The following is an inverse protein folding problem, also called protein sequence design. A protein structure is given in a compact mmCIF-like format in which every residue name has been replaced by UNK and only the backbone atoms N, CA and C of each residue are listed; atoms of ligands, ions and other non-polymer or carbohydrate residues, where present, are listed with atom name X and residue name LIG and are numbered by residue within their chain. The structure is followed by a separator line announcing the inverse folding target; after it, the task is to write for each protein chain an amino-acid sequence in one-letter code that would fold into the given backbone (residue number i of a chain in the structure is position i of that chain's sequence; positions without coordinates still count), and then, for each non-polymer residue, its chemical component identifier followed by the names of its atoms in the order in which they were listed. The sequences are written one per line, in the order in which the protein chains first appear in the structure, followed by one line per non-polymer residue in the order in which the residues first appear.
data_IF_260004702575
#
_entry.id   IF_260004702575
#
_cell.length_a   1.000
_cell.length_b   1.000
_cell.length_c   1.000
_cell.angle_alpha   90.00
_cell.angle_beta   90.00
_cell.angle_gamma   90.00
#
_symmetry.space_group_name_H-M   'P 1'
#
loop_
_entity.id
_entity.type
_entity.pdbx_description
1 polymer ?
#
# COMPACT_ATOMS: atom_id res chain seq x y z
N UNK A 1 59.04 52.12 -38.59
CA UNK A 1 58.31 51.23 -38.16
C UNK A 1 57.75 51.42 -36.45
N UNK A 2 56.88 51.78 -35.97
CA UNK A 2 56.28 51.78 -34.75
C UNK A 2 55.66 50.64 -34.17
N UNK A 3 56.20 50.30 -33.15
CA UNK A 3 55.30 49.42 -32.39
C UNK A 3 54.72 50.11 -31.16
N UNK A 4 53.45 49.52 -31.59
CA UNK A 4 52.24 50.18 -30.99
C UNK A 4 52.17 48.97 -29.69
N UNK A 5 52.97 49.31 -27.81
CA UNK A 5 52.59 48.22 -27.29
C UNK A 5 51.94 48.56 -26.41
N UNK A 6 50.44 48.54 -26.83
CA UNK A 6 49.29 48.28 -25.79
C UNK A 6 49.49 48.02 -23.98
N UNK A 7 49.84 48.78 -22.91
CA UNK A 7 49.85 48.45 -22.31
C UNK A 7 48.26 47.72 -21.51
N UNK A 8 48.15 46.67 -21.06
CA UNK A 8 46.69 46.20 -20.31
C UNK A 8 46.32 47.56 -18.83
N UNK A 9 45.22 48.04 -19.45
CA UNK A 9 44.78 48.95 -18.28
C UNK A 9 44.45 48.11 -16.81
N UNK A 10 44.69 48.02 -16.10
CA UNK A 10 44.85 47.33 -14.80
C UNK A 10 43.41 48.39 -14.63
N UNK A 11 42.31 47.77 -15.36
CA UNK A 11 40.71 48.94 -14.42
C UNK A 11 40.91 48.39 -13.10
N UNK A 12 40.61 49.15 -12.59
CA UNK A 12 40.96 49.30 -10.58
C UNK A 12 39.40 48.55 -10.46
N UNK A 13 39.61 48.31 -8.90
CA UNK A 13 38.17 47.50 -8.33
C UNK A 13 37.33 48.21 -8.38
N UNK A 14 35.76 48.00 -8.86
CA UNK A 14 35.08 48.24 -8.83
C UNK A 14 34.23 49.25 -7.80
N UNK A 15 33.82 50.44 -7.68
CA UNK A 15 33.51 51.35 -6.55
C UNK A 15 32.31 50.67 -5.85
N UNK A 16 32.24 50.70 -4.51
CA UNK A 16 31.88 50.18 -3.40
C UNK A 16 30.33 49.26 -3.49
N UNK A 17 29.66 50.80 -4.59
CA UNK A 17 27.87 50.45 -4.43
C UNK A 17 27.89 49.73 -5.14
N UNK A 18 28.47 49.54 -6.25
CA UNK A 18 28.39 48.54 -7.43
C UNK A 18 28.77 46.82 -6.82
N UNK A 19 29.37 47.04 -6.18
CA UNK A 19 29.85 45.55 -5.45
C UNK A 19 29.24 45.04 -4.50
N UNK A 20 28.83 45.98 -3.86
CA UNK A 20 27.25 45.60 -3.21
C UNK A 20 26.18 45.62 -3.36
N UNK A 21 25.41 46.25 -4.93
CA UNK A 21 24.61 45.36 -5.45
C UNK A 21 24.74 44.34 -6.29
N UNK A 22 26.01 44.28 -6.90
CA UNK A 22 26.17 43.27 -7.46
C UNK A 22 26.00 41.48 -6.41
N UNK A 23 26.70 41.82 -5.40
CA UNK A 23 26.85 40.64 -4.31
C UNK A 23 25.03 40.73 -3.29
N UNK A 24 24.30 41.37 -3.55
CA UNK A 24 23.16 41.54 -3.22
C UNK A 24 21.75 40.71 -4.03
N UNK A 25 22.20 40.99 -5.28
CA UNK A 25 21.53 40.49 -6.28
C UNK A 25 21.96 38.75 -6.81
N UNK A 26 23.60 38.67 -7.08
CA UNK A 26 24.01 37.24 -6.26
C UNK A 26 23.42 36.46 -5.45
N UNK A 27 23.12 37.18 -3.91
CA UNK A 27 22.69 36.28 -2.83
C UNK A 27 21.01 36.25 -3.11
N UNK A 28 20.63 36.75 -3.78
CA UNK A 28 18.59 37.07 -4.16
C UNK A 28 19.15 35.65 -5.09
N UNK A 29 19.86 35.57 -6.12
CA UNK A 29 20.06 34.58 -6.93
C UNK A 29 20.41 33.27 -6.61
N UNK A 30 21.31 33.47 -5.58
CA UNK A 30 21.85 31.95 -5.04
C UNK A 30 20.92 31.46 -4.12
N UNK A 31 19.87 32.37 -3.22
CA UNK A 31 18.69 32.08 -2.68
C UNK A 31 17.79 31.28 -3.61
N UNK A 32 17.09 32.01 -4.36
CA UNK A 32 16.65 31.32 -5.68
C UNK A 32 16.70 29.99 -5.82
N UNK A 33 18.27 29.87 -6.28
CA UNK A 33 18.41 28.26 -7.00
C UNK A 33 18.62 27.86 -5.88
N UNK A 34 18.92 28.00 -4.83
CA UNK A 34 18.94 27.10 -3.66
C UNK A 34 17.78 26.39 -3.29
N UNK A 35 16.65 27.30 -3.18
CA UNK A 35 14.94 26.81 -3.04
C UNK A 35 14.60 25.95 -4.17
N UNK A 36 14.74 26.62 -5.33
CA UNK A 36 14.59 25.82 -6.21
C UNK A 36 15.69 24.39 -6.43
N UNK A 37 16.38 23.92 -6.16
CA UNK A 37 17.67 22.87 -6.27
C UNK A 37 16.72 22.21 -4.98
N UNK A 38 16.29 22.84 -3.85
CA UNK A 38 15.74 21.83 -3.04
C UNK A 38 14.36 21.18 -3.17
N UNK A 39 13.78 21.96 -3.45
CA UNK A 39 12.85 21.76 -3.90
C UNK A 39 12.48 20.65 -5.45
N UNK A 40 12.87 20.77 -6.84
CA UNK A 40 13.41 19.27 -7.77
C UNK A 40 14.09 18.67 -7.29
N UNK A 41 15.36 18.67 -5.90
CA UNK A 41 16.16 17.29 -5.94
C UNK A 41 15.03 16.17 -4.60
N UNK A 42 14.87 17.19 -3.74
CA UNK A 42 14.35 16.85 -2.60
C UNK A 42 12.81 15.71 -2.33
N UNK A 43 12.12 17.05 -2.94
CA UNK A 43 10.40 16.24 -3.18
C UNK A 43 10.17 14.63 -3.53
N UNK A 44 10.93 14.57 -4.71
CA UNK A 44 10.04 13.88 -5.30
C UNK A 44 10.94 12.26 -4.97
N UNK A 45 12.03 12.19 -4.19
CA UNK A 45 12.77 11.47 -3.45
C UNK A 45 12.00 11.09 -1.98
N UNK A 46 11.28 12.02 -1.37
CA UNK A 46 10.87 12.28 -0.24
C UNK A 46 9.71 11.92 -0.39
N UNK A 47 9.10 11.95 -1.51
CA UNK A 47 7.47 11.80 -1.41
C UNK A 47 7.42 10.01 -2.27
N UNK A 48 8.17 9.69 -2.85
CA UNK A 48 8.54 8.09 -3.16
C UNK A 48 9.01 7.37 -1.59
N UNK A 49 9.61 7.73 -1.16
CA UNK A 49 10.39 7.36 0.03
C UNK A 49 8.93 7.19 1.35
N UNK A 50 8.17 8.76 1.61
CA UNK A 50 7.04 8.57 2.25
C UNK A 50 5.84 7.54 1.98
N UNK A 51 5.44 7.52 0.45
CA UNK A 51 4.83 6.19 -0.14
C UNK A 51 4.97 5.23 0.37
N UNK A 52 5.94 4.83 -0.05
CA UNK A 52 6.54 3.16 0.06
C UNK A 52 6.52 3.12 2.33
N UNK A 53 6.98 3.96 2.85
CA UNK A 53 7.19 4.01 3.73
C UNK A 53 5.38 3.65 4.94
N UNK A 54 4.94 5.01 4.25
CA UNK A 54 3.59 4.59 4.56
C UNK A 54 2.63 3.78 4.55
N UNK A 55 2.58 3.08 3.20
CA UNK A 55 1.87 1.67 2.81
C UNK A 55 2.86 0.74 3.39
N UNK A 56 3.63 0.76 4.27
CA UNK A 56 4.44 -0.02 5.31
C UNK A 56 3.29 0.09 6.39
N UNK A 57 3.39 1.01 6.95
CA UNK A 57 2.60 1.53 8.38
C UNK A 57 1.73 1.08 8.25
N UNK A 58 0.60 1.55 6.74
CA UNK A 58 -1.19 1.30 6.73
C UNK A 58 -1.19 -0.22 6.56
N UNK A 59 -0.24 -0.65 5.77
CA UNK A 59 -0.37 -2.25 5.63
C UNK A 59 -0.44 -3.30 6.96
N UNK A 60 0.97 -2.63 7.86
CA UNK A 60 0.80 -2.96 9.45
C UNK A 60 -0.44 -2.91 10.78
N UNK A 61 -1.21 -1.69 10.35
CA UNK A 61 -1.84 -1.48 11.16
C UNK A 61 -3.94 -2.17 10.61
N UNK A 62 -3.53 -2.27 9.57
CA UNK A 62 -4.55 -3.01 8.38
C UNK A 62 -4.39 -4.72 9.14
N UNK A 63 -3.17 -5.20 8.73
CA UNK A 63 -2.95 -6.51 9.30
C UNK A 63 -3.27 -6.77 11.06
N UNK A 64 -3.01 -6.23 11.62
CA UNK A 64 -3.20 -5.59 13.21
C UNK A 64 -5.01 -5.68 13.98
N UNK A 65 -5.43 -5.04 12.75
CA UNK A 65 -6.93 -5.29 12.72
C UNK A 65 -7.48 -6.89 12.61
N UNK A 66 -6.86 -7.66 11.24
CA UNK A 66 -7.43 -8.59 11.23
C UNK A 66 -7.22 -9.68 12.09
N UNK A 67 -5.89 -9.90 12.50
CA UNK A 67 -5.11 -10.80 13.21
C UNK A 67 -5.53 -11.06 14.58
N UNK A 68 -6.25 -9.66 15.35
CA UNK A 68 -6.99 -9.75 16.41
C UNK A 68 -8.30 -10.38 16.88
N UNK A 69 -8.63 -10.71 15.33
CA UNK A 69 -10.21 -12.27 15.45
C UNK A 69 -9.62 -13.27 14.94
N UNK A 70 -8.80 -13.79 15.24
CA UNK A 70 -8.47 -15.04 13.98
C UNK A 70 -10.22 -15.68 12.80
N UNK A 71 -9.75 -15.15 12.28
CA UNK A 71 -10.76 -15.65 11.07
C UNK A 71 -10.78 -17.14 10.86
N UNK A 72 -11.90 -17.89 11.72
CA UNK A 72 -11.63 -19.51 11.60
C UNK A 72 -12.23 -19.39 10.05
N UNK A 73 -11.18 -19.74 9.45
CA UNK A 73 -11.80 -20.12 7.93
C UNK A 73 -12.59 -21.21 6.88
N UNK A 74 -12.96 -21.41 8.15
CA UNK A 74 -13.66 -23.04 8.46
C UNK A 74 -15.36 -22.89 7.90
N UNK A 75 -15.32 -21.87 8.04
CA UNK A 75 -17.53 -21.71 8.36
C UNK A 75 -18.15 -20.76 7.22
N UNK A 76 -17.60 -20.14 6.35
CA UNK A 76 -18.24 -19.31 5.16
C UNK A 76 -19.15 -20.18 4.33
N UNK A 77 -18.37 -21.65 3.93
CA UNK A 77 -19.36 -22.03 2.61
C UNK A 77 -20.12 -23.27 3.20
N UNK A 78 -20.95 -23.79 3.46
CA UNK A 78 -21.84 -24.74 3.71
C UNK A 78 -21.84 -25.75 2.36
N UNK A 79 -21.69 -26.84 2.82
CA UNK A 79 -21.59 -27.84 2.17
C UNK A 79 -23.34 -28.58 2.17
N UNK A 80 -24.33 -28.20 1.38
CA UNK A 80 -25.68 -28.83 1.78
C UNK A 80 -25.65 -29.93 0.83
N UNK A 81 -26.00 -31.40 1.68
CA UNK A 81 -26.05 -32.86 0.88
C UNK A 81 -27.01 -32.53 0.26
N UNK A 82 -27.05 -32.62 -0.68
CA UNK A 82 -28.15 -32.99 -2.16
C UNK A 82 -28.98 -33.83 -1.63
N UNK A 83 -30.86 -33.76 -2.29
CA UNK A 83 -32.07 -34.90 -1.87
C UNK A 83 -31.42 -35.41 -2.68
N UNK A 84 -31.41 -36.79 -2.42
CA UNK A 84 -31.72 -38.46 -3.89
C UNK A 84 -30.23 -38.35 -4.33
N UNK A 85 -30.05 -38.15 -5.53
CA UNK A 85 -29.22 -37.94 -6.75
C UNK A 85 -28.90 -37.15 -7.06
N UNK A 86 -28.84 -35.75 -6.14
CA UNK A 86 -28.43 -34.25 -6.29
C UNK A 86 -26.93 -34.79 -6.21
N UNK A 87 -26.20 -33.88 -6.99
CA UNK A 87 -25.03 -33.82 -6.40
C UNK A 87 -25.10 -32.78 -5.27
N UNK A 88 -24.10 -32.65 -4.32
CA UNK A 88 -23.80 -31.53 -3.30
C UNK A 88 -23.61 -30.19 -3.71
N UNK A 89 -24.79 -29.39 -3.00
CA UNK A 89 -24.32 -28.03 -3.76
C UNK A 89 -23.34 -26.80 -2.61
N UNK A 90 -22.52 -26.15 -3.06
CA UNK A 90 -21.98 -25.33 -2.09
C UNK A 90 -22.63 -24.10 -2.27
N UNK A 91 -23.21 -23.69 -0.94
CA UNK A 91 -23.90 -22.31 -0.26
C UNK A 91 -22.75 -21.76 0.27
N UNK A 92 -22.91 -20.33 0.31
CA UNK A 92 -21.91 -19.46 0.99
C UNK A 92 -22.62 -19.01 1.65
N UNK A 93 -22.47 -18.77 3.11
CA UNK A 93 -23.40 -18.45 4.09
C UNK A 93 -23.13 -16.59 4.02
N UNK A 94 -24.09 -16.14 3.65
CA UNK A 94 -23.60 -14.58 2.59
C UNK A 94 -23.71 -13.86 4.23
N UNK A 95 -24.84 -14.37 5.19
CA UNK A 95 -24.61 -13.55 6.50
C UNK A 95 -23.56 -13.57 7.27
N UNK A 96 -22.29 -14.94 7.31
CA UNK A 96 -21.73 -14.87 7.84
C UNK A 96 -20.68 -13.84 7.75
N UNK A 97 -20.48 -13.70 5.82
CA UNK A 97 -19.50 -12.81 5.03
C UNK A 97 -19.90 -11.76 5.87
N UNK A 98 -20.86 -11.15 5.36
CA UNK A 98 -21.65 -9.80 5.35
C UNK A 98 -21.20 -9.42 7.16
N UNK A 99 -21.14 -9.78 8.11
CA UNK A 99 -21.04 -9.79 9.62
C UNK A 99 -19.79 -9.59 9.80
N UNK A 100 -19.13 -10.99 9.36
CA UNK A 100 -17.28 -10.64 9.62
C UNK A 100 -16.61 -9.45 8.57
N UNK A 101 -17.40 -9.23 7.21
CA UNK A 101 -16.88 -8.08 6.43
C UNK A 101 -17.27 -6.77 7.36
N UNK A 102 -18.03 -6.34 7.89
CA UNK A 102 -18.81 -5.13 8.80
C UNK A 102 -17.60 -5.13 10.00
N UNK A 103 -17.47 -6.35 10.71
CA UNK A 103 -16.32 -6.63 11.72
C UNK A 103 -15.30 -5.50 11.26
N UNK A 104 -14.80 -6.39 10.25
CA UNK A 104 -13.61 -6.06 9.93
C UNK A 104 -13.24 -4.27 9.53
N UNK A 105 -14.17 -4.22 8.83
CA UNK A 105 -14.51 -3.01 8.48
C UNK A 105 -14.22 -1.65 9.37
N UNK A 106 -14.72 -2.22 10.45
CA UNK A 106 -15.22 -1.14 11.90
C UNK A 106 -13.88 -1.42 12.27
N UNK A 107 -13.33 -2.64 12.26
CA UNK A 107 -11.99 -2.38 13.21
C UNK A 107 -10.32 -1.75 12.44
N UNK A 108 -11.04 -1.77 11.37
CA UNK A 108 -9.57 -0.78 10.65
C UNK A 108 -9.71 0.52 10.51
N UNK A 109 -11.33 0.61 10.78
CA UNK A 109 -11.83 2.24 10.63
C UNK A 109 -11.23 2.51 12.10
N UNK A 110 -11.66 1.59 13.26
CA UNK A 110 -11.18 2.35 14.74
C UNK A 110 -9.59 2.27 14.27
N UNK A 111 -8.74 1.35 14.10
CA UNK A 111 -7.42 1.23 13.95
C UNK A 111 -6.55 2.67 13.46
N UNK A 112 -7.16 2.92 12.49
CA UNK A 112 -6.71 4.11 11.19
C UNK A 112 -7.15 5.50 12.20
N UNK A 113 -8.28 5.61 12.88
CA UNK A 113 -8.80 6.88 13.28
C UNK A 113 -7.77 6.96 14.85
N UNK A 114 -7.80 5.59 15.62
CA UNK A 114 -6.58 5.57 16.51
C UNK A 114 -4.83 5.78 16.55
N UNK A 115 -4.89 5.84 15.37
CA UNK A 115 -3.19 5.80 14.71
C UNK A 115 -3.27 7.06 14.02
N UNK A 116 -4.18 8.08 13.93
CA UNK A 116 -4.19 9.34 13.61
C UNK A 116 -4.40 9.73 14.91
N UNK A 117 -5.00 9.73 15.66
CA UNK A 117 -5.02 10.47 16.97
C UNK A 117 -3.40 10.12 17.95
N UNK A 118 -2.15 9.52 17.70
CA UNK A 118 -1.60 9.89 17.78
C UNK A 118 -1.27 8.27 19.03
N UNK A 119 -2.34 7.94 19.02
CA UNK A 119 -1.94 6.45 20.24
C UNK A 119 -1.86 5.22 19.69
N UNK A 120 0.04 5.40 19.19
CA UNK A 120 0.41 4.31 18.47
C UNK A 120 1.46 3.36 19.55
N UNK A 121 1.13 4.10 20.98
CA UNK A 121 1.64 3.45 21.77
C UNK A 121 1.86 1.93 21.66
N UNK A 122 1.33 1.37 21.29
CA UNK A 122 0.63 -0.29 20.86
C UNK A 122 1.40 -0.09 19.49
N UNK A 123 1.93 0.19 18.37
CA UNK A 123 3.28 0.14 17.25
C UNK A 123 4.26 0.60 17.44
N UNK A 124 4.46 1.13 18.54
CA UNK A 124 6.09 1.28 18.91
C UNK A 124 7.48 -0.23 18.79
N UNK A 125 6.29 -1.55 18.94
CA UNK A 125 7.20 -2.50 18.89
C UNK A 125 7.46 -2.89 17.21
N UNK A 126 6.96 -2.00 16.52
CA UNK A 126 6.68 -3.18 14.80
C UNK A 126 7.75 -2.51 14.15
N UNK A 127 8.79 -1.22 14.60
CA UNK A 127 9.23 -0.49 13.28
C UNK A 127 10.30 0.56 13.92
N UNK A 128 11.46 0.02 13.74
CA UNK A 128 12.83 0.66 14.39
C UNK A 128 12.70 2.35 13.78
N UNK A 129 11.58 3.11 14.42
CA UNK A 129 11.33 4.45 13.83
C UNK A 129 11.19 5.08 14.95
N UNK A 130 11.83 6.37 15.32
CA UNK A 130 11.48 6.73 16.69
C UNK A 130 10.03 7.96 16.32
N UNK A 131 8.79 7.65 16.43
CA UNK A 131 7.71 8.16 16.18
C UNK A 131 7.82 8.51 17.49
N UNK A 132 7.97 10.27 17.55
CA UNK A 132 7.58 11.12 18.48
C UNK A 132 5.66 11.27 18.64
N UNK A 133 5.30 10.37 19.46
CA UNK A 133 4.34 10.66 19.37
C UNK A 133 3.88 12.70 20.39
N UNK A 134 3.58 13.65 19.50
CA UNK A 134 3.34 14.89 19.79
C UNK A 134 2.08 14.80 20.45
N UNK A 135 1.67 15.33 21.68
CA UNK A 135 0.51 15.62 22.44
C UNK A 135 -0.18 16.64 22.07
N UNK A 136 0.49 17.21 21.33
CA UNK A 136 -0.75 18.36 20.34
C UNK A 136 -1.59 17.89 19.66
N UNK A 137 -2.43 18.54 19.77
CA UNK A 137 -4.13 17.83 19.19
C UNK A 137 -3.77 18.14 17.49
N UNK A 138 -2.92 17.63 16.60
CA UNK A 138 -3.11 17.51 15.21
C UNK A 138 -3.25 16.39 14.74
N UNK A 139 -4.52 15.91 14.14
CA UNK A 139 -5.00 15.08 13.31
C UNK A 139 -3.85 14.82 12.28
N UNK A 140 -3.90 13.45 12.58
CA UNK A 140 -3.07 12.40 11.76
C UNK A 140 -1.50 11.83 12.37
N UNK A 141 -0.99 10.95 11.49
CA UNK A 141 0.01 10.12 11.69
C UNK A 141 1.24 10.28 11.43
N UNK A 142 1.99 11.41 12.34
CA UNK A 142 3.72 11.96 12.16
C UNK A 142 4.29 11.10 12.20
N UNK A 143 5.37 10.79 11.25
CA UNK A 143 6.89 9.97 11.33
C UNK A 143 7.54 11.06 10.21
N UNK A 144 8.97 10.34 10.76
CA UNK A 144 9.94 11.29 10.76
C UNK A 144 10.73 10.72 9.82
N UNK A 145 11.06 11.53 8.79
CA UNK A 145 12.47 11.43 7.54
C UNK A 145 13.79 12.06 7.64
N UNK A 146 15.03 11.04 8.11
CA UNK A 146 16.13 11.81 8.14
C UNK A 146 16.44 12.85 6.61
N UNK A 147 16.50 13.83 6.56
CA UNK A 147 16.88 14.50 5.51
C UNK A 147 18.09 14.25 4.42
N UNK A 148 19.02 13.17 4.83
CA UNK A 148 20.03 12.04 3.64
C UNK A 148 18.82 11.17 3.68
N UNK A 149 17.88 10.29 4.25
CA UNK A 149 17.20 9.26 3.03
C UNK A 149 16.46 9.94 2.19
N UNK A 150 16.08 11.58 2.13
CA UNK A 150 15.70 12.16 1.15
C UNK A 150 16.80 12.50 -0.06
N UNK A 151 17.83 12.28 0.42
CA UNK A 151 18.74 13.23 -0.72
C UNK A 151 19.09 11.45 -1.49
N UNK A 152 18.71 10.65 -1.38
CA UNK A 152 18.60 9.18 -2.43
C UNK A 152 20.84 9.07 -1.97
N UNK A 153 21.53 9.88 -1.54
CA UNK A 153 22.82 9.57 -0.99
C UNK A 153 22.46 8.63 -0.21
N UNK A 154 23.18 7.05 -0.17
CA UNK A 154 23.37 6.03 1.10
C UNK A 154 24.24 6.52 1.87
N UNK A 155 25.84 7.24 1.71
CA UNK A 155 26.34 7.66 2.86
C UNK A 155 26.01 8.56 3.72
N UNK A 156 24.34 9.08 3.35
CA UNK A 156 23.84 10.09 3.92
C UNK A 156 23.19 9.93 4.54
N UNK A 157 22.29 8.66 4.23
CA UNK A 157 20.92 8.18 4.63
C UNK A 157 20.19 8.63 6.34
N UNK A 158 21.34 7.88 7.08
CA UNK A 158 20.50 8.15 8.40
C UNK A 158 21.59 9.67 9.33
N UNK A 159 21.93 10.94 8.36
CA UNK A 159 22.18 12.09 8.87
C UNK A 159 21.22 12.87 8.25
N UNK A 160 21.00 14.31 9.13
CA UNK A 160 20.65 15.22 8.82
C UNK A 160 19.09 15.63 9.70
N UNK A 161 18.61 17.08 9.66
CA UNK A 161 17.35 16.60 10.35
C UNK A 161 15.86 16.20 9.76
N UNK A 162 15.29 15.80 11.25
CA UNK A 162 13.91 15.45 10.93
C UNK A 162 13.00 15.93 10.03
N UNK A 163 12.73 15.43 8.72
CA UNK A 163 11.19 15.84 7.94
C UNK A 163 10.51 15.08 8.57
N UNK A 164 9.48 16.18 8.95
CA UNK A 164 7.83 15.42 9.49
C UNK A 164 7.27 15.29 8.39
N UNK A 165 6.88 14.07 8.13
CA UNK A 165 5.80 13.63 6.84
C UNK A 165 4.24 12.65 7.91
N UNK A 166 3.87 13.60 7.14
CA UNK A 166 2.10 13.36 7.83
C UNK A 166 1.08 12.37 7.00
N UNK A 167 0.45 11.38 7.49
CA UNK A 167 -1.03 11.25 6.71
C UNK A 167 -1.88 10.55 7.52
N UNK A 168 -2.93 10.55 6.51
CA UNK A 168 -4.40 10.68 7.10
C UNK A 168 -4.89 9.44 6.49
N UNK A 169 -5.94 8.69 6.40
CA UNK A 169 -6.47 7.79 5.74
C UNK A 169 -8.25 9.16 5.25
N UNK A 170 -8.33 8.73 4.02
CA UNK A 170 -9.16 9.61 3.37
C UNK A 170 -10.45 8.49 3.00
N UNK A 171 -11.68 8.73 3.65
CA UNK A 171 -12.54 8.29 3.30
C UNK A 171 -12.94 6.87 3.95
N UNK A 172 -14.17 5.85 3.17
CA UNK A 172 -14.62 4.85 3.93
C UNK A 172 -14.04 3.66 3.45
N UNK A 173 -13.98 2.94 4.19
CA UNK A 173 -12.85 1.76 3.33
C UNK A 173 -14.21 1.04 3.21
N UNK A 174 -13.48 0.31 1.79
CA UNK A 174 -14.56 -0.09 0.85
C UNK A 174 -13.92 -2.14 0.99
N UNK A 175 -14.57 -2.47 1.50
CA UNK A 175 -14.11 -4.09 1.22
C UNK A 175 -15.31 -5.14 0.33
N UNK A 176 -14.39 -5.29 -1.06
CA UNK A 176 -14.97 -5.88 -2.16
C UNK A 176 -15.03 -7.66 -1.96
N UNK A 177 -15.94 -8.55 -2.09
CA UNK A 177 -15.77 -9.97 -1.98
C UNK A 177 -15.67 -10.62 -3.00
N UNK A 178 -13.98 -11.31 -3.14
CA UNK A 178 -13.88 -11.95 -4.39
C UNK A 178 -13.75 -13.42 -4.20
N UNK A 179 -14.21 -14.49 -4.65
CA UNK A 179 -14.52 -15.89 -5.03
C UNK A 179 -13.90 -16.36 -6.20
N UNK A 180 -12.90 -17.17 -6.24
CA UNK A 180 -12.08 -17.48 -7.23
C UNK A 180 -11.84 -19.29 -6.82
N UNK A 181 -12.51 -19.32 -8.00
CA UNK A 181 -12.78 -21.09 -8.15
C UNK A 181 -11.53 -21.37 -9.03
N UNK A 182 -10.80 -22.82 -8.21
CA UNK A 182 -9.66 -23.35 -9.06
C UNK A 182 -9.98 -24.30 -9.38
N UNK A 183 -9.90 -25.32 -10.52
CA UNK A 183 -10.50 -26.19 -11.11
C UNK A 183 -8.93 -27.69 -10.49
N UNK A 184 -9.43 -28.51 -9.54
CA UNK A 184 -8.31 -29.44 -9.35
C UNK A 184 -8.25 -30.49 -9.59
N UNK A 185 -7.61 -31.28 -10.40
CA UNK A 185 -7.86 -32.60 -11.27
C UNK A 185 -9.39 -32.82 -11.89
N UNK A 186 -9.68 -33.84 -12.07
CA UNK A 186 -10.50 -34.46 -13.00
C UNK A 186 -12.22 -33.80 -12.56
N UNK A 187 -12.35 -33.72 -11.20
CA UNK A 187 -14.09 -32.98 -10.98
C UNK A 187 -13.87 -32.39 -9.27
N UNK A 188 -12.52 -31.55 -8.97
CA UNK A 188 -12.87 -30.82 -7.77
C UNK A 188 -12.80 -29.53 -8.04
N UNK A 189 -12.81 -28.69 -7.25
CA UNK A 189 -13.01 -27.37 -7.43
C UNK A 189 -12.72 -27.09 -6.50
N UNK A 190 -11.74 -25.96 -5.74
CA UNK A 190 -10.96 -25.48 -4.93
C UNK A 190 -11.45 -23.92 -4.70
N UNK A 191 -12.21 -23.39 -4.19
CA UNK A 191 -13.02 -22.11 -3.94
C UNK A 191 -12.39 -21.40 -2.84
N UNK A 192 -11.60 -20.58 -3.33
CA UNK A 192 -11.22 -19.39 -2.40
C UNK A 192 -12.19 -18.09 -2.28
N UNK A 193 -11.97 -17.95 -1.21
CA UNK A 193 -12.73 -16.43 -0.53
C UNK A 193 -11.73 -15.37 -0.04
N UNK A 194 -11.69 -14.45 -0.41
CA UNK A 194 -11.14 -12.90 0.19
C UNK A 194 -11.89 -11.73 -0.04
N UNK A 195 -11.51 -11.40 1.05
CA UNK A 195 -12.19 -10.15 0.69
C UNK A 195 -10.58 -8.87 1.09
N UNK A 196 -10.88 -8.21 -0.39
CA UNK A 196 -10.50 -7.20 -1.18
C UNK A 196 -10.60 -6.03 -0.80
N UNK A 197 -9.54 -5.03 -0.05
CA UNK A 197 -10.25 -4.26 1.07
C UNK A 197 -9.54 -2.93 -0.14
N UNK A 198 -9.91 -2.05 -0.27
CA UNK A 198 -9.31 -0.46 -0.66
C UNK A 198 -9.46 0.76 0.34
N UNK A 199 -8.20 1.16 0.47
CA UNK A 199 -8.03 2.51 1.54
C UNK A 199 -7.54 3.38 1.12
N UNK A 200 -7.50 4.65 0.88
CA UNK A 200 -7.24 5.17 0.17
C UNK A 200 -6.43 6.53 1.27
N UNK A 201 -5.29 6.96 1.57
CA UNK A 201 -4.34 7.40 1.81
C UNK A 201 -4.13 8.85 1.38
N UNK A 202 -4.31 9.93 1.80
CA UNK A 202 -3.47 11.27 1.99
C UNK A 202 -2.09 11.68 2.49
N UNK A 203 -1.11 11.69 1.58
CA UNK A 203 0.46 11.77 2.55
C UNK A 203 0.57 13.03 2.59
N UNK A 204 1.13 13.94 3.18
CA UNK A 204 1.30 15.52 3.51
C UNK A 204 3.11 15.55 3.62
N UNK A 205 3.76 15.81 2.79
CA UNK A 205 4.98 16.30 3.45
C UNK A 205 5.40 17.87 2.95
N UNK A 206 6.26 18.36 3.73
CA UNK A 206 6.51 19.87 3.76
C UNK A 206 6.41 20.58 2.30
N UNK A 207 6.92 19.82 0.73
CA UNK A 207 6.48 20.15 -0.06
C UNK A 207 5.49 19.65 -1.34
N UNK A 208 4.88 18.65 -0.61
CA UNK A 208 3.53 18.53 -1.52
C UNK A 208 2.89 17.42 -0.71
N UNK A 209 1.28 17.42 -1.36
CA UNK A 209 0.40 16.17 -1.06
C UNK A 209 -0.19 15.07 -2.44
N UNK A 210 0.14 13.89 -1.27
CA UNK A 210 -0.83 13.46 -2.82
C UNK A 210 -1.23 12.26 -2.12
N UNK A 211 -2.42 11.39 -3.00
CA UNK A 211 -3.10 10.48 -2.34
C UNK A 211 -2.57 9.15 -2.78
N UNK A 212 -2.56 8.18 -2.17
CA UNK A 212 -2.25 6.98 -2.59
C UNK A 212 -3.48 6.19 -1.94
N UNK A 213 -3.49 4.75 -2.98
CA UNK A 213 -4.68 3.63 -2.36
C UNK A 213 -3.60 2.71 -2.41
N UNK A 214 -4.79 2.00 -0.94
CA UNK A 214 -3.63 0.98 -0.26
C UNK A 214 -4.48 -0.17 -0.82
N UNK A 215 -4.19 -1.35 -1.27
CA UNK A 215 -5.25 -2.30 -2.01
C UNK A 215 -4.38 -3.73 -0.60
N UNK A 216 -5.16 -4.35 -0.12
CA UNK A 216 -4.72 -5.37 0.73
C UNK A 216 -6.43 -6.43 0.19
N UNK A 217 -5.33 -7.77 -0.03
CA UNK A 217 -6.16 -9.09 -0.09
C UNK A 217 -5.95 -9.48 1.19
N UNK A 218 -7.35 -10.56 1.74
CA UNK A 218 -7.70 -11.23 2.96
C UNK A 218 -7.97 -11.83 3.13
N UNK A 219 -7.51 -13.24 2.65
CA UNK A 219 -8.29 -14.50 3.15
C UNK A 219 -9.20 -14.76 4.18
N UNK A 220 -10.34 -15.05 3.63
CA UNK A 220 -11.18 -15.22 4.92
C UNK A 220 -12.12 -16.53 4.68
N UNK A 221 -11.43 -17.59 3.61
CA UNK A 221 -11.86 -19.16 3.49
C UNK A 221 -11.73 -19.77 2.29
N UNK A 222 -11.51 -20.92 2.54
CA UNK A 222 -10.78 -21.80 1.13
C UNK A 222 -11.59 -23.44 1.54
N UNK A 223 -12.33 -23.70 0.79
CA UNK A 223 -13.22 -25.17 0.21
C UNK A 223 -12.79 -26.09 -0.42
N UNK A 224 -12.50 -27.33 -0.38
CA UNK A 224 -12.40 -28.07 -1.64
C UNK A 224 -13.92 -28.56 -1.56
N UNK A 225 -14.49 -28.35 -2.74
CA UNK A 225 -15.61 -28.92 -3.27
C UNK A 225 -15.40 -30.14 -4.33
N UNK A 226 -15.77 -31.50 -4.02
CA UNK A 226 -15.34 -32.28 -4.43
C UNK A 226 -16.39 -33.36 -5.49
N UNK A 227 -16.49 -33.16 -6.31
CA UNK A 227 -17.39 -33.73 -7.45
C UNK A 227 -17.20 -35.36 -7.99
N UNK A 228 -18.13 -35.79 -7.69
CA UNK A 228 -17.68 -37.48 -8.28
C UNK A 228 -17.52 -37.45 -9.51
N UNK A 229 -16.29 -38.14 -9.48
CA UNK A 229 -15.34 -39.00 -10.95
C UNK A 229 -15.91 -39.83 -11.65
N UNK A 230 -15.87 -39.33 -12.63
CA UNK A 230 -16.71 -39.77 -13.81
C UNK A 230 -16.32 -41.12 -14.22
N UNK A 231 -17.38 -42.11 -14.57
CA UNK A 231 -16.58 -43.68 -14.81
C UNK A 231 -15.73 -43.63 -16.24
N UNK A 232 -16.02 -42.77 -16.77
CA UNK A 232 -14.78 -42.39 -17.69
C UNK A 232 -14.31 -41.13 -17.87
N UNK A 233 -12.79 -40.77 -18.51
CA UNK A 233 -12.86 -39.53 -19.06
C UNK A 233 -11.50 -39.67 -19.58
N UNK A 234 -11.49 -38.68 -20.80
CA UNK A 234 -10.89 -38.86 -21.89
C UNK A 234 -10.20 -37.54 -22.33
N UNK A 235 -8.80 -37.53 -21.67
CA UNK A 235 -8.05 -35.93 -22.03
C UNK A 235 -7.36 -36.11 -23.30
N UNK A 236 -8.54 -35.40 -24.41
CA UNK A 236 -8.16 -35.09 -25.84
C UNK A 236 -7.68 -35.84 -26.44
N UNK A 237 -8.02 -35.39 -27.91
CA UNK A 237 -7.25 -36.10 -29.25
C UNK A 237 -8.01 -37.15 -30.13
N UNK A 238 -9.07 -37.90 -29.72
CA UNK A 238 -9.13 -39.07 -30.86
C UNK A 238 -10.65 -39.14 -30.48
N UNK A 239 -11.72 -39.13 -31.28
CA UNK A 239 -13.23 -39.23 -31.40
C UNK A 239 -13.83 -40.28 -31.05
N UNK A 240 -12.81 -41.45 -30.18
CA UNK A 240 -13.42 -42.88 -29.75
C UNK A 240 -14.84 -42.25 -28.41
N UNK A 241 -15.68 -42.68 -29.15
CA UNK A 241 -16.99 -42.50 -28.62
C UNK A 241 -17.06 -44.01 -27.75
N UNK A 242 -17.68 -43.88 -26.59
CA UNK A 242 -17.81 -45.15 -25.69
C UNK A 242 -18.55 -46.27 -26.88
N UNK A 243 -17.88 -47.12 -27.14
CA UNK A 243 -18.82 -48.19 -27.79
C UNK A 243 -19.59 -49.40 -26.35
N UNK A 244 -19.52 -48.92 -25.64
CA UNK A 244 -20.04 -49.57 -24.50
C UNK A 244 -20.83 -48.54 -23.50
N UNK A 245 -22.03 -48.47 -23.65
CA UNK A 245 -22.58 -47.50 -22.82
C UNK A 245 -23.47 -48.72 -21.41
N UNK A 246 -22.56 -48.11 -20.18
CA UNK A 246 -23.20 -48.61 -19.49
C UNK A 246 -24.61 -48.01 -18.76
N UNK A 247 -25.56 -48.93 -18.65
CA UNK A 247 -26.89 -48.31 -18.49
C UNK A 247 -26.66 -47.76 -16.56
N UNK A 248 -27.24 -46.14 -16.95
CA UNK A 248 -27.15 -45.35 -15.71
C UNK A 248 -27.78 -46.60 -14.05
N UNK A 249 -27.01 -46.23 -13.07
CA UNK A 249 -27.73 -47.51 -12.01
C UNK A 249 -29.33 -46.64 -11.68
N UNK A 250 -30.21 -47.83 -11.43
CA UNK A 250 -31.22 -47.93 -11.38
C UNK A 250 -31.38 -47.29 -9.79
N UNK A 251 -31.52 -46.04 -9.18
CA UNK A 251 -31.76 -45.56 -7.87
C UNK A 251 -31.39 -45.17 -6.95
#
# INVERSE_FOLDING_TARGET
MAKLRLRPRKRGPLPFRYVLLLSFVFFLLSTALGIWLVNKGIEPTLMSYAESKTKQIASQVINKAINKKTVEVGDVIAIEPGQGDAQPSASLKTEVINQKLSEITNEIQKNLNAAEKGDLASLERLTDVDIEVNREKEDGIVWNVPLGQATNMALLGNLGPKIPVRFHAIGEVRPDVKINPKPMGINNTWIDVAIHLEVSVQIITPFATKITRLEQNIPVGGRLIQGEVPQFYNNGGGGVTPSIQIPAPKN
#
